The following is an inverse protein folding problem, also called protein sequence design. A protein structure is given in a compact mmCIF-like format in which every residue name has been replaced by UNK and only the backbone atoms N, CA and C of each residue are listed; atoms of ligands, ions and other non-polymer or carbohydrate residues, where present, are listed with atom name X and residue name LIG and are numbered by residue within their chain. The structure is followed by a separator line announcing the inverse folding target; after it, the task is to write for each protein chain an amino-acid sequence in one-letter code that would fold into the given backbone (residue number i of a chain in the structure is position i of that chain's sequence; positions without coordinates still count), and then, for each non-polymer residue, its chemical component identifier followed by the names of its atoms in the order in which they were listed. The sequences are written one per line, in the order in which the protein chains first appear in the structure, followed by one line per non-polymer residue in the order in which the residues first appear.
data_IF_572059432601
#
_entry.id   IF_572059432601
#
_cell.length_a   1.000
_cell.length_b   1.000
_cell.length_c   1.000
_cell.angle_alpha   90.00
_cell.angle_beta   90.00
_cell.angle_gamma   90.00
#
_symmetry.space_group_name_H-M   'P 1'
#
loop_
_entity.id
_entity.type
_entity.pdbx_description
1 polymer ?
#
# COMPACT_ATOMS: atom_id res chain seq x y z
N UNK A 1 -15.31 -13.93 5.36
CA UNK A 1 -14.64 -13.83 4.22
C UNK A 1 -13.25 -13.11 4.11
N UNK A 2 -12.23 -13.23 2.98
CA UNK A 2 -10.54 -13.18 3.44
C UNK A 2 -10.63 -11.35 3.40
N UNK A 3 -10.10 -11.37 3.95
CA UNK A 3 -9.47 -9.76 4.27
C UNK A 3 -8.10 -9.38 3.86
N UNK A 4 -7.66 -8.92 2.84
CA UNK A 4 -6.72 -8.63 1.81
C UNK A 4 -6.38 -6.68 2.19
N UNK A 5 -4.98 -6.83 2.64
CA UNK A 5 -4.44 -5.44 3.10
C UNK A 5 -3.79 -4.85 1.45
N UNK A 6 -4.04 -3.80 0.73
CA UNK A 6 -3.42 -3.13 -0.48
C UNK A 6 -2.15 -2.35 0.32
N UNK A 7 -1.14 -2.56 -0.09
CA UNK A 7 0.16 -1.20 0.61
C UNK A 7 0.53 -0.92 -0.81
N UNK A 8 -0.29 0.26 -1.69
CA UNK A 8 0.46 0.69 -2.23
C UNK A 8 1.71 1.90 -2.07
N UNK A 9 2.81 1.60 -3.09
CA UNK A 9 4.21 2.43 -2.84
C UNK A 9 5.19 2.71 -3.59
N UNK A 10 6.02 3.85 -3.77
CA UNK A 10 6.65 3.55 -4.90
C UNK A 10 8.27 2.47 -4.22
N UNK A 11 8.83 2.40 -2.75
CA UNK A 11 9.57 1.71 -1.96
C UNK A 11 10.52 2.17 -2.43
N UNK A 12 11.24 3.36 -2.59
CA UNK A 12 12.23 4.05 -3.32
C UNK A 12 13.61 4.38 -2.03
N UNK A 13 14.05 3.76 -1.40
CA UNK A 13 13.59 2.16 -1.17
C UNK A 13 12.86 1.61 -0.36
N UNK A 14 12.49 0.04 -0.45
CA UNK A 14 11.66 -0.29 0.73
C UNK A 14 12.67 -0.19 2.13
N UNK A 15 11.99 -0.59 3.41
CA UNK A 15 13.26 -0.29 4.73
C UNK A 15 11.91 -0.75 5.73
N UNK A 16 12.41 -1.35 6.99
CA UNK A 16 11.87 -1.64 8.26
C UNK A 16 10.94 -1.28 8.57
N UNK A 17 10.72 0.33 8.34
CA UNK A 17 9.07 1.25 8.86
C UNK A 17 7.85 0.47 7.89
N UNK A 18 8.67 0.28 6.28
CA UNK A 18 7.14 -0.08 5.71
C UNK A 18 7.14 -1.69 6.23
N UNK A 19 7.74 -2.98 6.67
CA UNK A 19 7.41 -3.82 6.79
C UNK A 19 6.98 -4.18 8.43
N UNK A 20 7.21 -2.78 8.77
CA UNK A 20 6.73 -3.51 10.66
C UNK A 20 5.07 -2.73 10.64
N UNK A 21 5.11 -1.33 9.54
CA UNK A 21 3.78 -1.06 9.69
C UNK A 21 2.54 -1.91 8.84
N UNK A 22 3.31 -2.86 7.91
CA UNK A 22 2.43 -3.68 7.39
C UNK A 22 1.99 -5.02 8.29
N UNK A 23 3.44 -5.58 9.24
CA UNK A 23 2.92 -6.48 9.96
C UNK A 23 2.49 -6.13 10.76
N UNK A 24 2.33 -5.08 11.35
CA UNK A 24 1.03 -4.72 12.64
C UNK A 24 0.08 -4.22 11.69
N UNK A 25 -0.51 -4.18 10.66
CA UNK A 25 -1.50 -4.21 9.85
C UNK A 25 -1.94 -5.49 9.94
N UNK A 26 -1.58 -6.39 9.41
CA UNK A 26 -1.89 -7.99 8.92
C UNK A 26 -1.99 -8.54 10.54
N UNK A 27 -1.39 -8.34 11.67
CA UNK A 27 -1.92 -9.06 12.56
C UNK A 27 -2.89 -8.39 13.11
N UNK A 28 -3.08 -7.14 13.51
CA UNK A 28 -4.16 -6.51 14.31
C UNK A 28 -5.11 -6.18 13.65
N UNK A 29 -5.49 -6.47 11.85
CA UNK A 29 -6.48 -6.53 11.29
C UNK A 29 -7.05 -7.85 10.99
N UNK A 30 -6.07 -8.81 11.26
CA UNK A 30 -6.36 -9.69 10.57
C UNK A 30 -6.21 -10.41 9.45
N UNK A 31 -5.45 -9.41 8.67
CA UNK A 31 -5.55 -10.27 7.10
C UNK A 31 -4.99 -11.56 6.85
N UNK A 32 -5.71 -11.87 5.77
CA UNK A 32 -5.18 -13.38 5.06
C UNK A 32 -3.93 -12.51 4.26
N UNK A 33 -3.68 -11.83 3.83
CA UNK A 33 -2.29 -10.78 3.20
C UNK A 33 -1.74 -9.34 2.92
N UNK A 34 -1.29 -9.11 3.22
CA UNK A 34 -0.79 -7.83 2.76
C UNK A 34 0.16 -7.77 1.43
N UNK A 35 -0.79 -7.08 0.31
CA UNK A 35 -0.15 -6.93 -1.36
C UNK A 35 0.60 -5.62 -1.35
N UNK A 36 2.28 -6.04 -1.39
CA UNK A 36 2.61 -4.85 -1.31
C UNK A 36 2.62 -4.48 -3.28
N UNK A 37 1.95 -3.29 -3.46
CA UNK A 37 1.56 -3.15 -4.72
C UNK A 37 2.74 -1.68 -4.84
N UNK A 38 4.02 -1.70 -5.97
CA UNK A 38 4.86 -1.33 -6.68
C UNK A 38 4.70 -0.38 -7.71
N UNK A 39 5.10 0.41 -7.19
CA UNK A 39 4.11 1.96 -8.17
C UNK A 39 5.09 1.91 -9.74
N UNK A 40 4.50 2.00 -10.44
CA UNK A 40 5.34 2.46 -11.57
C UNK A 40 6.09 4.26 -11.59
N UNK A 41 5.13 5.01 -11.21
CA UNK A 41 5.30 6.36 -11.01
C UNK A 41 4.19 7.18 -10.20
N UNK A 42 4.54 7.35 -9.43
CA UNK A 42 3.12 7.85 -8.51
C UNK A 42 2.81 9.72 -8.86
N UNK A 43 1.59 9.34 -9.21
CA UNK A 43 0.69 10.51 -9.62
C UNK A 43 1.32 11.63 -8.80
N UNK A 44 1.61 11.69 -8.03
CA UNK A 44 1.85 13.31 -6.62
C UNK A 44 3.00 13.04 -7.12
N UNK A 45 4.19 12.31 -7.68
CA UNK A 45 5.38 12.57 -7.62
C UNK A 45 6.14 12.95 -9.23
N UNK A 46 5.44 13.61 -9.98
CA UNK A 46 5.86 13.66 -11.41
C UNK A 46 7.21 14.28 -11.72
N UNK A 47 7.65 15.07 -10.83
CA UNK A 47 8.79 16.08 -10.80
C UNK A 47 10.17 15.11 -10.75
N UNK A 48 9.74 14.02 -10.62
CA UNK A 48 11.17 13.05 -10.03
C UNK A 48 11.01 11.68 -10.59
N UNK A 49 11.69 11.52 -11.34
CA UNK A 49 11.48 10.04 -12.09
C UNK A 49 12.44 9.31 -11.04
N UNK A 50 11.72 8.58 -9.89
CA UNK A 50 12.05 7.16 -8.92
C UNK A 50 12.86 5.62 -9.71
N UNK A 51 13.72 5.48 -8.65
CA UNK A 51 14.69 4.28 -9.20
C UNK A 51 14.07 3.47 -10.23
N UNK A 52 14.62 2.80 -11.24
CA UNK A 52 13.53 1.99 -11.87
C UNK A 52 12.86 1.02 -11.39
N UNK A 53 11.61 0.86 -12.05
CA UNK A 53 10.97 -0.24 -11.39
C UNK A 53 11.19 -1.31 -11.20
N UNK A 54 11.71 -2.04 -11.58
CA UNK A 54 12.68 -3.62 -11.56
C UNK A 54 13.66 -3.11 -10.58
N UNK A 55 14.07 -2.38 -10.22
CA UNK A 55 15.25 -2.37 -9.31
C UNK A 55 14.44 -2.65 -7.91
N UNK A 56 13.15 -1.54 -7.91
CA UNK A 56 12.51 -1.71 -6.55
C UNK A 56 11.41 -2.77 -6.31
N UNK A 57 11.33 -3.67 -7.59
CA UNK A 57 10.23 -4.65 -7.65
C UNK A 57 11.76 -5.79 -6.74
N UNK A 58 12.42 -5.94 -7.26
CA UNK A 58 13.50 -7.10 -6.56
C UNK A 58 13.84 -6.30 -5.19
N UNK A 59 14.26 -4.93 -4.56
CA UNK A 59 14.14 -4.96 -3.25
C UNK A 59 13.05 -5.09 -2.14
N UNK A 60 11.72 -4.94 -2.88
CA UNK A 60 10.38 -5.30 -2.16
C UNK A 60 10.37 -6.91 -2.45
N UNK A 61 10.50 -7.50 -2.90
CA UNK A 61 10.70 -8.91 -3.11
C UNK A 61 11.52 -9.72 -2.13
N UNK A 62 12.65 -9.36 -2.35
CA UNK A 62 13.61 -9.67 -1.31
C UNK A 62 13.52 -9.45 0.02
N UNK A 63 12.86 -8.15 0.33
CA UNK A 63 12.91 -7.56 1.80
C UNK A 63 11.21 -8.62 2.34
N UNK A 64 10.40 -8.90 1.72
CA UNK A 64 9.65 -9.78 1.95
C UNK A 64 9.76 -11.52 1.88
N UNK A 65 11.05 -11.57 1.13
CA UNK A 65 11.45 -13.02 1.01
C UNK A 65 10.80 -13.94 2.15
N UNK A 66 10.05 -15.33 2.23
CA UNK A 66 9.88 -16.11 3.18
C UNK A 66 8.56 -15.26 4.62
N UNK A 67 8.17 -14.59 4.55
CA UNK A 67 7.85 -13.22 4.91
C UNK A 67 5.73 -14.31 4.70
N UNK A 68 5.63 -14.54 6.02
CA UNK A 68 4.00 -15.50 5.39
C UNK A 68 3.13 -14.08 5.79
N UNK A 69 2.53 -14.14 4.98
CA UNK A 69 1.40 -13.31 4.74
C UNK A 69 1.34 -12.33 3.57
N UNK A 70 2.72 -12.03 3.21
CA UNK A 70 3.37 -10.92 2.81
C UNK A 70 3.48 -11.35 1.33
N UNK A 71 2.85 -10.27 0.13
CA UNK A 71 2.58 -10.83 -1.49
C UNK A 71 3.16 -9.39 -1.98
N UNK A 72 4.18 -9.68 -3.06
CA UNK A 72 4.05 -7.98 -3.95
C UNK A 72 3.30 -8.44 -5.13
N UNK A 73 2.80 -7.49 -5.94
CA UNK A 73 2.24 -7.21 -6.79
C UNK A 73 2.93 -6.09 -8.01
N UNK A 74 3.44 -6.90 -9.15
CA UNK A 74 3.32 -6.21 -10.20
C UNK A 74 2.33 -5.12 -10.92
N UNK A 75 1.36 -5.06 -10.39
CA UNK A 75 -0.11 -4.79 -11.53
C UNK A 75 0.43 -3.29 -12.14
N UNK A 76 1.04 -2.53 -10.90
CA UNK A 76 1.41 -1.29 -11.52
C UNK A 76 2.84 -1.09 -12.79
N UNK A 77 3.81 -1.78 -12.26
CA UNK A 77 4.41 -2.25 -12.96
C UNK A 77 4.52 -2.15 -14.48
N UNK A 78 3.57 -3.33 -14.64
CA UNK A 78 2.92 -3.63 -15.89
C UNK A 78 2.17 -3.11 -16.58
N UNK A 79 1.60 -2.09 -16.67
CA UNK A 79 0.78 -0.99 -16.92
C UNK A 79 1.60 0.60 -17.49
N UNK A 80 1.22 1.62 -18.12
CA UNK A 80 1.38 2.77 -18.47
C UNK A 80 1.23 3.52 -17.44
N UNK A 81 2.28 4.38 -16.88
CA UNK A 81 2.00 5.44 -15.97
C UNK A 81 1.24 6.43 -16.64
N UNK A 82 0.07 7.21 -15.15
CA UNK A 82 0.73 6.96 -13.70
C UNK A 82 0.08 6.05 -13.06
N UNK A 83 0.60 5.59 -12.10
CA UNK A 83 -0.19 4.70 -11.19
C UNK A 83 -1.18 4.92 -10.28
N UNK A 84 -2.60 5.02 -10.59
CA UNK A 84 -3.48 5.02 -10.09
C UNK A 84 -4.07 4.30 -9.36
N UNK A 85 -4.06 4.41 -7.62
CA UNK A 85 -5.08 3.13 -7.01
C UNK A 85 -6.10 2.68 -6.89
N UNK A 86 -7.19 3.90 -7.84
CA UNK A 86 -8.48 3.04 -8.08
C UNK A 86 -8.30 2.12 -9.08
N UNK A 87 -7.23 2.07 -10.11
CA UNK A 87 -7.25 1.12 -11.59
C UNK A 87 -6.42 -0.34 -10.83
N UNK A 88 -5.32 -0.02 -9.66
CA UNK A 88 -4.96 -1.29 -8.85
C UNK A 88 -6.21 -2.01 -7.94
N UNK A 89 -7.08 -1.10 -7.50
CA UNK A 89 -8.19 -1.87 -6.76
C UNK A 89 -9.38 -2.32 -7.57
N UNK A 90 -9.28 -1.84 -8.51
CA UNK A 90 -10.32 -2.31 -9.68
C UNK A 90 -9.70 -3.43 -10.21
N UNK A 91 -8.44 -4.38 -10.32
CA UNK A 91 -8.21 -5.31 -10.85
C UNK A 91 -7.87 -6.11 -9.91
N UNK A 92 -7.69 -5.70 -8.78
CA UNK A 92 -7.04 -6.77 -7.39
C UNK A 92 -9.06 -7.10 -6.75
N UNK A 93 -10.15 -6.37 -7.08
CA UNK A 93 -10.96 -7.20 -6.57
C UNK A 93 -11.99 -7.85 -7.85
N UNK A 94 -11.19 -7.76 -8.75
CA UNK A 94 -11.53 -8.45 -9.84
C UNK A 94 -10.86 -10.00 -10.13
N UNK A 95 -9.55 -9.83 -9.39
CA UNK A 95 -9.29 -11.35 -9.16
C UNK A 95 -9.68 -11.82 -7.52
N UNK A 96 -10.14 -11.05 -6.53
CA UNK A 96 -10.75 -11.57 -5.31
C UNK A 96 -11.75 -11.00 -5.09
N UNK A 97 -13.16 -11.30 -5.36
CA UNK A 97 -14.50 -11.04 -5.81
C UNK A 97 -14.86 -11.22 -4.47
N UNK A 98 -14.66 -12.37 -3.79
CA UNK A 98 -15.42 -12.40 -2.34
C UNK A 98 -14.66 -11.85 -1.30
N UNK A 99 -13.08 -11.15 -1.78
CA UNK A 99 -12.45 -10.85 -0.49
C UNK A 99 -12.80 -9.37 -0.21
N UNK A 100 -13.02 -8.83 1.01
CA UNK A 100 -12.55 -7.61 1.26
C UNK A 100 -11.14 -7.00 1.85
N UNK A 101 -11.08 -5.67 0.66
CA UNK A 101 -9.73 -5.12 0.11
C UNK A 101 -9.86 -3.86 1.51
N UNK A 102 -8.87 -3.70 1.79
CA UNK A 102 -8.29 -2.57 2.53
C UNK A 102 -7.40 -1.69 2.37
N UNK A 103 -7.24 -0.40 2.25
CA UNK A 103 -6.09 0.50 1.32
C UNK A 103 -5.18 1.44 2.41
N UNK A 104 -3.87 0.48 2.49
CA UNK A 104 -3.32 1.08 3.78
C UNK A 104 -2.58 2.07 3.33
N UNK A 105 -2.90 3.11 3.74
CA UNK A 105 -2.48 4.49 3.89
C UNK A 105 -1.54 5.40 4.41
N UNK A 106 -0.14 5.56 4.33
CA UNK A 106 0.53 6.30 4.78
C UNK A 106 0.06 7.46 6.15
N UNK A 107 -0.36 7.99 7.18
CA UNK A 107 -0.50 9.47 7.76
C UNK A 107 -0.27 10.65 6.71
N UNK A 108 0.91 10.29 6.09
CA UNK A 108 1.64 11.87 5.09
C UNK A 108 0.41 12.05 4.48
N UNK A 109 -0.40 10.91 3.64
CA UNK A 109 -1.03 11.34 2.06
C UNK A 109 -2.66 11.72 2.87
N UNK A 110 -2.82 11.46 3.99
CA UNK A 110 -4.31 11.91 4.18
C UNK A 110 -4.86 13.32 3.95
N UNK A 111 -3.95 14.00 3.97
CA UNK A 111 -4.33 15.98 3.79
C UNK A 111 -4.92 15.59 1.96
N UNK A 112 -4.01 14.61 1.07
CA UNK A 112 -3.96 15.24 0.03
C UNK A 112 -5.34 13.94 -0.43
N UNK A 113 -5.47 12.99 0.40
CA UNK A 113 -6.44 11.77 0.27
C UNK A 113 -7.40 12.00 -0.80
N UNK A 114 -8.34 12.90 -0.54
CA UNK A 114 -9.64 13.08 -1.14
C UNK A 114 -9.39 14.17 -2.54
N UNK A 115 -8.20 14.38 -2.73
CA UNK A 115 -7.65 14.56 -4.47
C UNK A 115 -7.30 13.57 -5.55
N UNK A 116 -7.23 12.31 -4.76
CA UNK A 116 -7.05 11.67 -5.36
C UNK A 116 -7.50 10.90 -6.72
N UNK A 117 -7.28 10.06 -7.94
CA UNK A 117 -8.01 10.05 -9.12
C UNK A 117 -8.77 8.83 -8.85
N UNK A 118 -10.71 9.69 -9.19
CA UNK A 118 -11.87 8.69 -8.62
C UNK A 118 -11.77 8.61 -7.44
N UNK A 119 -11.61 9.50 -6.80
CA UNK A 119 -11.06 9.15 -4.63
C UNK A 119 -13.11 8.53 -4.66
N UNK A 120 -14.03 9.34 -4.89
CA UNK A 120 -15.42 8.34 -4.79
C UNK A 120 -15.85 6.85 -5.17
N UNK A 121 -15.14 6.52 -6.38
CA UNK A 121 -15.03 5.52 -6.39
C UNK A 121 -14.14 4.43 -5.66
N UNK A 122 -13.10 4.29 -5.32
CA UNK A 122 -12.08 4.36 -4.51
C UNK A 122 -12.78 4.01 -3.48
N UNK A 123 -12.99 4.97 -2.38
CA UNK A 123 -13.73 5.00 -0.99
C UNK A 123 -14.99 4.05 -1.28
N UNK A 124 -15.61 3.68 -2.11
CA UNK A 124 -16.13 2.90 -2.12
C UNK A 124 -16.04 1.26 -2.47
N UNK A 125 -14.57 1.27 -2.73
CA UNK A 125 -14.28 -0.34 -3.53
C UNK A 125 -13.60 -0.75 -1.80
N UNK A 126 -12.60 0.45 -1.00
CA UNK A 126 -11.90 0.01 -0.21
C UNK A 126 -12.32 0.23 0.81
N UNK A 127 -11.86 -0.01 2.29
CA UNK A 127 -11.75 0.49 4.00
C UNK A 127 -10.26 0.87 3.93
N UNK A 128 -10.43 2.38 4.18
CA UNK A 128 -9.48 2.81 3.95
C UNK A 128 -8.47 2.62 5.21
N UNK A 129 -7.06 2.09 5.54
CA UNK A 129 -6.40 2.21 6.76
C UNK A 129 -5.20 3.07 6.69
N UNK A 130 -5.07 3.71 7.93
CA UNK A 130 -4.28 4.67 8.15
C UNK A 130 -2.83 4.21 9.06
N UNK A 131 -1.98 4.16 8.33
CA UNK A 131 -0.55 3.58 9.24
C UNK A 131 0.16 5.30 9.43
N UNK A 132 0.04 4.68 10.96
CA UNK A 132 0.67 6.41 11.31
C UNK A 132 2.33 5.70 11.36
N UNK A 133 2.88 6.95 11.33
CA UNK A 133 4.28 6.77 11.01
C UNK A 133 4.81 7.87 11.77
N UNK A 134 3.99 9.16 12.36
CA UNK A 134 4.27 10.34 13.90
C UNK A 134 4.79 9.64 14.67
N UNK A 135 4.49 8.53 15.67
CA UNK A 135 4.70 7.99 16.67
C UNK A 135 4.50 9.39 17.82
N UNK A 136 3.46 10.01 17.10
CA UNK A 136 3.00 11.67 17.68
C UNK A 136 2.61 11.08 19.33
N UNK A 137 3.16 11.51 20.39
CA UNK A 137 3.28 10.88 21.79
C UNK A 137 1.60 11.48 21.95
N UNK A 138 1.12 10.87 22.30
CA UNK A 138 0.38 10.30 23.47
C UNK A 138 0.76 10.53 25.05
N UNK A 139 1.03 11.52 25.54
CA UNK A 139 1.61 11.90 26.93
C UNK A 139 1.19 10.92 27.68
N UNK A 140 1.43 9.55 28.08
CA UNK A 140 0.84 8.70 29.50
C UNK A 140 1.77 9.39 30.51
N UNK A 141 0.97 9.55 31.35
CA UNK A 141 1.33 9.87 33.13
C UNK A 141 2.49 8.49 33.93
N UNK A 142 2.23 7.86 32.90
CA UNK A 142 2.50 6.59 33.26
C UNK A 142 3.74 5.78 32.26
N UNK A 143 4.19 4.90 32.71
CA UNK A 143 5.01 3.92 31.60
C UNK A 143 4.32 2.90 30.62
#
# INVERSE_FOLDING_TARGET
MKRIGIYGGSFDPVHHGHLILAREALETLAFAEVIFVVAAQSPHKQNRAPTPSAVRWQMVTAAIAGEPGFAASRLEIDRPPPSYSVETVEALRAAHSEAELFFLVGEDNLPELSTWHRFDDLRQMVQFVVLDRSGGKTEYDYP
#
